data_IF_374606164299
#
_entry.id   IF_374606164299
#
_cell.length_a   1.000
_cell.length_b   1.000
_cell.length_c   1.000
_cell.angle_alpha   90.00
_cell.angle_beta   90.00
_cell.angle_gamma   90.00
#
_symmetry.space_group_name_H-M   'P 1'
#
loop_
_entity.id
_entity.type
_entity.pdbx_description
1 polymer ?
#
# COMPACT_ATOMS: atom_id res chain seq x y z
N UNK A 1 20.53 -3.24 -3.39
CA UNK A 1 19.56 -3.17 -3.45
C UNK A 1 18.58 -3.41 -2.39
N UNK A 2 18.73 -4.49 -1.61
CA UNK A 2 17.94 -4.87 -0.65
C UNK A 2 18.01 -3.70 0.53
N UNK A 3 18.88 -2.92 0.94
CA UNK A 3 19.25 -1.59 2.10
C UNK A 3 17.97 -0.72 1.82
N UNK A 4 18.51 -0.68 -0.12
CA UNK A 4 17.30 0.62 -0.65
C UNK A 4 16.04 -0.08 -0.49
N UNK A 5 16.09 -1.10 -0.61
CA UNK A 5 14.40 -1.94 -0.35
C UNK A 5 13.76 -1.76 1.24
N UNK A 6 14.83 -2.21 2.36
CA UNK A 6 14.69 -1.85 3.57
C UNK A 6 14.05 -0.32 4.14
N UNK A 7 14.26 0.57 3.28
CA UNK A 7 14.42 2.14 3.60
C UNK A 7 12.94 2.45 2.72
N UNK A 8 12.91 1.50 1.93
CA UNK A 8 11.69 2.25 0.78
C UNK A 8 10.35 1.02 1.34
N UNK A 9 10.43 -0.08 2.03
CA UNK A 9 9.13 -0.97 2.92
C UNK A 9 9.65 -1.29 4.15
N UNK A 10 9.39 0.05 5.03
CA UNK A 10 9.27 -0.19 6.75
C UNK A 10 8.54 -1.33 7.25
N UNK A 11 8.82 -1.98 7.81
CA UNK A 11 7.33 -3.01 8.44
C UNK A 11 6.61 -2.41 9.12
N UNK A 12 5.17 -3.52 8.98
CA UNK A 12 3.64 -2.94 9.13
C UNK A 12 3.87 -1.94 10.90
N UNK A 13 2.75 -0.98 11.23
CA UNK A 13 2.45 -0.71 11.89
C UNK A 13 3.22 0.79 12.94
N UNK A 14 3.88 1.06 11.98
CA UNK A 14 4.89 2.80 11.98
C UNK A 14 4.19 3.76 12.61
N UNK A 15 4.18 4.69 13.94
CA UNK A 15 3.75 5.68 14.22
C UNK A 15 4.83 7.15 14.08
N UNK A 16 4.56 7.92 13.40
CA UNK A 16 5.78 9.01 13.51
C UNK A 16 4.70 9.75 14.53
N UNK A 17 5.38 10.39 15.47
CA UNK A 17 4.35 11.71 16.14
C UNK A 17 5.40 12.73 16.12
N UNK A 18 4.71 13.88 16.06
CA UNK A 18 5.62 15.08 16.33
C UNK A 18 4.76 16.46 15.48
N UNK A 19 5.92 17.58 16.00
CA UNK A 19 5.20 19.18 15.82
C UNK A 19 4.92 18.91 14.16
N UNK A 20 6.09 18.33 13.46
CA UNK A 20 6.77 18.91 12.08
C UNK A 20 5.29 17.68 11.45
N UNK A 21 4.59 17.00 12.15
CA UNK A 21 4.04 15.76 11.22
C UNK A 21 3.22 16.41 10.10
N UNK A 22 3.58 16.03 8.59
CA UNK A 22 3.06 17.06 7.57
C UNK A 22 1.07 16.80 7.96
N UNK A 23 0.39 17.42 7.40
CA UNK A 23 -1.26 17.54 7.69
C UNK A 23 -1.82 16.82 6.46
N UNK A 24 -2.84 16.11 6.62
CA UNK A 24 -3.73 15.62 5.93
C UNK A 24 -4.34 16.22 5.10
N UNK A 25 -4.48 15.55 3.76
CA UNK A 25 -5.55 15.99 2.65
C UNK A 25 -6.85 15.90 2.99
N UNK A 26 -7.39 17.10 3.36
CA UNK A 26 -9.04 17.09 3.97
C UNK A 26 -9.90 17.88 2.97
N UNK A 27 -9.26 18.20 1.58
CA UNK A 27 -9.99 18.68 0.50
C UNK A 27 -10.51 18.04 -0.33
N UNK A 28 -12.04 17.93 -0.28
CA UNK A 28 -13.31 16.95 -0.53
C UNK A 28 -14.39 16.69 -0.21
N UNK A 29 -15.23 15.59 -1.16
CA UNK A 29 -16.00 15.00 -0.35
C UNK A 29 -15.96 13.58 1.02
N UNK A 30 -15.97 13.24 1.66
CA UNK A 30 -15.91 11.95 2.31
C UNK A 30 -17.11 11.42 2.44
N UNK A 31 -17.06 9.72 2.06
CA UNK A 31 -18.11 8.80 1.92
C UNK A 31 -18.86 8.77 2.99
N UNK A 32 -20.39 9.43 3.27
CA UNK A 32 -21.43 9.36 3.81
C UNK A 32 -21.72 7.46 3.62
N UNK A 33 -21.26 6.52 4.20
CA UNK A 33 -21.49 5.39 3.87
C UNK A 33 -23.57 5.10 4.03
N UNK A 34 -23.91 5.29 5.01
CA UNK A 34 -25.21 4.94 5.46
C UNK A 34 -26.17 5.93 4.64
N UNK A 35 -25.93 6.95 4.26
CA UNK A 35 -26.58 7.95 2.84
C UNK A 35 -26.37 7.59 1.56
N UNK A 36 -25.05 7.13 1.38
CA UNK A 36 -24.87 6.45 -0.14
C UNK A 36 -24.27 4.80 0.02
N UNK A 37 -25.21 4.04 -0.05
CA UNK A 37 -25.25 2.79 0.39
C UNK A 37 -24.66 2.19 -0.87
N UNK A 38 -25.20 2.57 -2.47
CA UNK A 38 -24.61 1.59 -3.38
C UNK A 38 -22.99 2.42 -3.60
N UNK A 39 -22.28 3.44 -3.44
CA UNK A 39 -20.91 3.97 -3.57
C UNK A 39 -20.58 3.25 -2.60
N UNK A 40 -20.71 3.08 -1.26
CA UNK A 40 -20.08 2.07 -0.16
C UNK A 40 -20.13 0.76 -0.59
N UNK A 41 -20.80 0.16 -1.33
CA UNK A 41 -20.94 -1.29 -1.57
C UNK A 41 -19.89 -1.19 -2.74
N UNK A 42 -20.16 -0.08 -3.42
CA UNK A 42 -18.61 -0.32 -4.60
C UNK A 42 -17.32 -0.22 -4.31
N UNK A 43 -16.82 0.93 -2.86
CA UNK A 43 -15.97 1.13 -2.43
C UNK A 43 -14.87 -0.49 -1.87
N UNK A 44 -16.56 -0.88 -0.86
CA UNK A 44 -15.63 -2.17 -0.47
C UNK A 44 -15.61 -3.39 -1.13
N UNK A 45 -16.09 -3.66 -2.43
CA UNK A 45 -15.64 -4.75 -3.61
C UNK A 45 -14.64 -4.20 -3.85
N UNK A 46 -14.43 -2.66 -4.27
CA UNK A 46 -12.67 -2.57 -4.19
C UNK A 46 -12.04 -2.72 -3.35
N UNK A 47 -12.07 -2.45 -1.96
CA UNK A 47 -10.76 -2.90 -0.70
C UNK A 47 -10.70 -4.85 -0.95
N UNK A 48 -11.91 -5.44 -1.01
CA UNK A 48 -12.05 -6.95 -1.42
C UNK A 48 -11.24 -7.17 -2.68
N UNK A 49 -11.24 -7.08 -3.87
CA UNK A 49 -10.91 -6.93 -5.03
C UNK A 49 -9.18 -7.03 -4.71
N UNK A 50 -8.53 -5.87 -4.64
CA UNK A 50 -7.48 -5.49 -4.65
C UNK A 50 -6.96 -5.72 -3.47
N UNK A 51 -7.28 -6.09 -2.39
CA UNK A 51 -6.89 -7.25 -1.23
C UNK A 51 -6.74 -8.48 -1.91
N UNK A 52 -7.72 -9.23 -2.65
CA UNK A 52 -7.76 -10.43 -3.19
C UNK A 52 -6.11 -10.78 -4.50
N UNK A 53 -6.80 -9.43 -4.73
CA UNK A 53 -5.29 -9.72 -6.33
C UNK A 53 -3.63 -9.30 -5.73
N UNK A 54 -3.72 -8.59 -4.62
CA UNK A 54 -2.74 -8.64 -3.59
C UNK A 54 -1.90 -9.90 -3.04
N UNK A 55 -2.81 -10.97 -3.02
CA UNK A 55 -2.61 -11.95 -1.86
C UNK A 55 -2.35 -13.05 -3.31
N UNK A 56 -3.32 -12.99 -4.56
CA UNK A 56 -2.47 -13.47 -5.64
C UNK A 56 -0.90 -13.35 -6.27
N UNK A 57 -1.04 -12.18 -6.37
CA UNK A 57 0.43 -11.68 -7.09
C UNK A 57 1.40 -11.87 -6.08
N UNK A 58 1.52 -12.42 -4.52
CA UNK A 58 2.10 -12.42 -3.94
C UNK A 58 2.54 -13.85 -4.20
N UNK A 59 1.42 -15.02 -4.53
CA UNK A 59 1.54 -16.41 -4.65
C UNK A 59 2.28 -16.36 -5.80
N UNK A 60 1.86 -15.57 -7.18
CA UNK A 60 2.66 -15.74 -8.09
C UNK A 60 4.44 -15.14 -8.30
N UNK A 61 4.55 -14.69 -7.17
CA UNK A 61 5.60 -14.11 -7.24
C UNK A 61 6.39 -14.81 -6.47
N UNK A 62 6.39 -16.07 -5.54
CA UNK A 62 6.60 -16.97 -5.21
C UNK A 62 7.01 -17.92 -6.05
N UNK A 63 6.15 -18.14 -6.98
CA UNK A 63 6.44 -19.31 -7.94
C UNK A 63 7.76 -19.20 -8.97
N UNK A 64 7.60 -17.65 -9.43
CA UNK A 64 9.11 -16.83 -10.14
C UNK A 64 10.16 -17.10 -9.38
N UNK A 65 9.98 -16.85 -8.12
CA UNK A 65 11.08 -16.80 -7.41
C UNK A 65 11.82 -18.62 -7.52
N UNK A 66 10.48 -19.73 -6.87
CA UNK A 66 11.15 -20.77 -6.91
C UNK A 66 11.57 -21.06 -8.13
N UNK A 67 11.19 -20.84 -8.91
CA UNK A 67 11.61 -20.56 -10.50
C UNK A 67 13.47 -20.11 -11.16
N UNK A 68 13.99 -19.08 -10.08
CA UNK A 68 14.84 -18.19 -9.92
C UNK A 68 14.48 -17.69 -11.14
N UNK A 69 13.46 -16.99 -11.15
CA UNK A 69 12.96 -15.94 -12.25
C UNK A 69 12.77 -14.66 -11.03
N UNK A 70 14.06 -14.05 -10.56
CA UNK A 70 14.27 -12.70 -9.05
C UNK A 70 13.41 -11.97 -9.33
N UNK A 71 14.11 -10.73 -10.82
CA UNK A 71 13.42 -10.02 -11.47
C UNK A 71 12.34 -9.95 -11.27
N UNK A 72 11.72 -10.67 -11.84
CA UNK A 72 9.92 -11.14 -12.35
C UNK A 72 9.46 -11.30 -10.69
N UNK A 73 9.93 -12.04 -10.00
CA UNK A 73 9.11 -11.99 -8.43
C UNK A 73 9.47 -10.19 -7.97
N UNK A 74 10.48 -9.43 -8.34
CA UNK A 74 10.05 -8.27 -7.05
C UNK A 74 9.18 -7.79 -7.75
N UNK A 75 9.50 -7.78 -9.41
CA UNK A 75 8.35 -7.00 -10.06
C UNK A 75 6.68 -7.32 -9.39
N UNK A 76 6.62 -8.58 -9.37
CA UNK A 76 5.25 -9.10 -8.75
C UNK A 76 5.03 -8.83 -7.19
N UNK A 77 6.24 -9.03 -6.79
CA UNK A 77 6.02 -8.07 -5.01
C UNK A 77 5.64 -7.22 -4.74
N UNK A 78 6.32 -5.67 -5.99
CA UNK A 78 6.10 -4.62 -5.84
C UNK A 78 4.71 -4.44 -6.03
N UNK A 79 4.06 -4.75 -7.15
CA UNK A 79 2.67 -4.75 -7.54
C UNK A 79 1.65 -5.48 -6.50
N UNK A 80 2.33 -6.56 -6.20
CA UNK A 80 1.17 -7.28 -4.57
C UNK A 80 1.05 -5.91 -3.86
N UNK A 81 2.17 -5.27 -3.01
CA UNK A 81 2.69 -4.09 -2.61
C UNK A 81 1.60 -2.87 -2.68
N UNK A 82 1.74 -2.76 -4.01
CA UNK A 82 0.92 -1.94 -5.00
C UNK A 82 -0.58 -2.03 -4.57
N UNK A 83 -1.29 -3.33 -4.85
CA UNK A 83 -2.55 -3.31 -4.74
C UNK A 83 -3.28 -3.67 -3.65
N UNK A 84 -2.36 -3.35 -2.15
CA UNK A 84 -2.32 -3.97 -1.14
C UNK A 84 -2.65 -2.30 -0.32
N UNK A 85 -2.00 -1.66 -1.10
CA UNK A 85 -2.13 0.27 -0.93
C UNK A 85 -3.24 0.49 -1.50
N UNK A 86 -3.97 0.15 -2.46
CA UNK A 86 -5.12 0.62 -3.14
C UNK A 86 -6.29 0.11 -1.99
N UNK A 87 -6.30 -1.35 -1.32
CA UNK A 87 -6.78 -1.81 -0.50
C UNK A 87 -7.19 -1.14 0.73
N UNK A 88 -5.99 -0.61 1.13
CA UNK A 88 -6.13 0.27 2.34
C UNK A 88 -6.87 1.61 2.39
N UNK A 89 -6.54 2.20 0.71
CA UNK A 89 -6.46 3.31 0.72
C UNK A 89 -8.81 3.38 0.40
N UNK A 90 -9.26 2.31 0.02
CA UNK A 90 -10.45 2.03 -0.13
C UNK A 90 -11.04 1.40 1.04
N UNK A 91 -10.52 1.24 2.01
CA UNK A 91 -10.77 1.22 3.37
C UNK A 91 -10.86 2.35 4.08
N UNK A 92 -10.05 3.27 4.07
CA UNK A 92 -9.54 4.59 4.70
C UNK A 92 -10.79 5.71 3.85
N UNK A 93 -11.28 5.08 2.56
CA UNK A 93 -12.52 6.34 1.97
C UNK A 93 -13.70 5.41 2.34
N UNK A 94 -13.69 4.32 2.90
CA UNK A 94 -14.90 3.97 3.44
C UNK A 94 -15.00 4.45 4.63
N UNK A 95 -14.26 4.62 5.43
CA UNK A 95 -14.55 4.58 6.63
C UNK A 95 -13.92 6.21 7.16
N UNK A 96 -14.49 7.14 6.02
CA UNK A 96 -14.42 8.70 6.02
C UNK A 96 -12.98 9.01 7.10
N UNK A 97 -12.01 8.47 6.50
CA UNK A 97 -10.44 8.96 6.84
C UNK A 97 -9.96 9.85 5.98
N UNK A 98 -10.12 9.36 4.66
CA UNK A 98 -9.41 10.35 3.72
C UNK A 98 -10.80 10.98 2.39
N UNK A 99 -10.75 12.23 2.21
CA UNK A 99 -11.47 12.33 1.24
C UNK A 99 -11.54 11.59 0.13
N UNK A 100 -12.85 11.72 -1.11
CA UNK A 100 -12.83 11.43 -2.27
C UNK A 100 -11.54 11.45 -3.19
N UNK A 101 -11.14 12.59 -3.61
CA UNK A 101 -9.82 13.34 -3.98
C UNK A 101 -8.54 11.89 -4.05
N UNK A 102 -8.49 12.16 -2.66
CA UNK A 102 -7.44 11.44 -2.62
C UNK A 102 -7.49 9.93 -2.48
N UNK A 103 -8.57 9.20 -2.50
CA UNK A 103 -9.02 7.98 -3.07
C UNK A 103 -9.24 7.82 -4.68
N UNK A 104 -9.39 8.50 -5.46
CA UNK A 104 -9.58 8.47 -6.89
C UNK A 104 -7.86 8.51 -7.48
N UNK A 105 -7.27 9.31 -6.59
CA UNK A 105 -5.69 9.21 -7.13
C UNK A 105 -5.27 7.66 -6.86
N UNK A 106 -5.79 6.64 -6.29
CA UNK A 106 -4.84 5.28 -5.91
C UNK A 106 -5.30 4.51 -6.95
N UNK A 107 -6.22 5.07 -8.25
CA UNK A 107 -6.58 4.23 -9.31
C UNK A 107 -6.04 5.09 -10.55
N UNK A 108 -5.81 6.46 -10.48
CA UNK A 108 -4.77 6.99 -11.66
C UNK A 108 -3.65 7.59 -11.16
N UNK A 109 -3.20 7.35 -10.13
CA UNK A 109 -1.52 7.96 -9.52
C UNK A 109 -0.72 7.10 -9.58
N UNK A 110 0.02 5.83 -9.72
CA UNK A 110 0.60 4.70 -9.44
C UNK A 110 1.33 5.24 -8.40
N UNK A 111 2.20 6.22 -7.69
CA UNK A 111 2.64 6.69 -7.21
C UNK A 111 1.52 6.81 -5.41
N UNK A 112 0.89 7.50 -5.41
CA UNK A 112 -0.27 7.11 -4.57
C UNK A 112 -0.15 5.98 -3.77
N UNK A 113 -0.52 4.77 -4.40
CA UNK A 113 -0.86 3.11 -3.76
C UNK A 113 0.51 3.06 -3.37
N UNK A 114 1.66 2.68 -3.61
CA UNK A 114 2.50 2.16 -3.66
C UNK A 114 3.44 2.41 -2.68
N UNK A 115 3.08 3.84 -2.11
CA UNK A 115 3.24 4.88 -0.63
C UNK A 115 2.12 4.71 0.48
N UNK A 116 1.20 4.28 0.20
CA UNK A 116 -0.33 3.84 1.26
C UNK A 116 0.36 3.39 2.29
N UNK A 117 0.73 2.30 2.04
CA UNK A 117 1.10 1.19 3.09
C UNK A 117 2.14 1.63 4.41
N UNK A 118 2.76 2.62 3.91
CA UNK A 118 3.72 3.33 4.84
C UNK A 118 3.32 4.46 5.70
N UNK A 119 1.56 4.81 5.58
CA UNK A 119 0.93 5.92 6.17
C UNK A 119 0.98 6.03 7.26
N UNK A 120 1.04 7.28 8.20
CA UNK A 120 1.56 7.62 9.20
C UNK A 120 -0.44 8.66 9.87
N UNK A 121 -0.12 7.46 10.74
CA UNK A 121 -1.74 8.35 11.28
C UNK A 121 -1.31 9.54 12.20
N UNK A 122 -2.35 10.83 12.25
CA UNK A 122 -2.19 11.89 12.82
C UNK A 122 -3.45 12.40 13.08
N UNK A 123 -3.47 13.72 14.17
CA UNK A 123 -4.84 14.19 14.78
C UNK A 123 -4.69 15.11 14.33
N UNK A 124 -6.17 15.07 13.27
CA UNK A 124 -6.50 16.26 12.59
C UNK A 124 -6.96 17.57 14.21
N UNK A 125 -7.26 18.94 13.52
CA UNK A 125 -7.74 20.19 14.53
C UNK A 125 -9.15 19.62 15.13
N UNK A 126 -9.96 18.98 14.25
CA UNK A 126 -10.96 17.90 14.75
C UNK A 126 -11.31 17.04 15.94
N UNK A 127 -10.16 16.65 16.13
CA UNK A 127 -9.82 15.73 17.04
C UNK A 127 -9.86 14.60 15.87
N UNK A 128 -10.25 14.44 14.80
CA UNK A 128 -10.74 13.15 14.16
C UNK A 128 -8.95 12.93 13.40
N UNK A 129 -8.83 11.35 13.18
CA UNK A 129 -7.29 10.55 12.12
C UNK A 129 -8.24 11.03 10.93
N UNK A 130 -6.64 11.52 10.62
CA UNK A 130 -6.10 11.80 8.95
C UNK A 130 -4.72 10.63 8.80
N UNK A 131 -4.35 10.73 7.69
CA UNK A 131 -3.26 10.16 7.67
C UNK A 131 -2.60 10.71 6.37
N UNK A 132 -0.89 10.67 6.55
CA UNK A 132 -0.06 11.11 5.14
C UNK A 132 0.84 9.76 5.04
N UNK A 133 1.19 9.98 4.10
CA UNK A 133 2.10 8.80 2.77
C UNK A 133 3.20 9.88 2.14
N UNK A 134 4.14 8.71 2.06
CA UNK A 134 5.59 9.69 1.50
C UNK A 134 5.44 9.32 -0.22
N UNK A 135 5.06 10.27 -0.81
CA UNK A 135 5.14 9.91 -2.17
C UNK A 135 6.65 9.85 -2.64
N UNK A 136 7.91 10.14 -2.45
CA UNK A 136 9.07 9.87 -2.54
C UNK A 136 9.08 7.93 -2.91
N UNK A 137 8.85 7.13 -1.58
CA UNK A 137 9.13 6.40 -1.79
C UNK A 137 8.55 5.24 -2.51
N UNK A 138 7.14 6.12 -3.14
CA UNK A 138 6.48 5.17 -4.39
C UNK A 138 6.79 5.21 -5.44
N UNK A 139 7.47 6.44 -5.89
CA UNK A 139 8.08 6.71 -7.06
C UNK A 139 9.51 5.95 -7.50
N UNK A 140 10.35 5.86 -5.90
CA UNK A 140 11.59 4.87 -5.94
C UNK A 140 10.82 3.05 -6.37
N UNK A 141 9.75 3.12 -5.52
CA UNK A 141 9.52 1.34 -5.74
C UNK A 141 8.73 1.33 -7.16
N UNK A 142 7.89 2.05 -7.74
CA UNK A 142 7.78 2.09 -9.52
C UNK A 142 8.62 1.93 -10.40
N UNK A 143 9.91 2.91 -9.82
CA UNK A 143 10.88 2.68 -11.21
C UNK A 143 11.99 1.38 -10.87
N UNK A 144 12.01 0.56 -9.53
CA UNK A 144 12.54 -0.53 -8.87
C UNK A 144 11.13 -1.90 -10.18
N UNK A 145 10.50 -1.34 -9.54
CA UNK A 145 9.05 -2.33 -10.99
C UNK A 145 9.55 -1.96 -12.13
N UNK A 146 9.59 -1.35 -12.44
CA UNK A 146 10.23 -0.93 -14.42
C UNK A 146 11.03 -1.59 -14.41
N UNK A 147 12.66 -1.30 -13.56
CA UNK A 147 13.50 -2.11 -13.71
C UNK A 147 13.89 -3.33 -14.13
N UNK A 148 12.61 -4.34 -13.28
CA UNK A 148 12.86 -5.21 -12.69
C UNK A 148 11.88 -6.05 -14.00
N UNK A 149 11.10 -5.40 -14.66
CA UNK A 149 10.65 -5.73 -16.24
C UNK A 149 11.44 -5.45 -17.44
N UNK A 150 11.60 -4.39 -17.79
CA UNK A 150 12.22 -3.80 -19.16
C UNK A 150 13.78 -3.73 -18.76
N UNK A 151 13.97 -3.74 -20.04
CA UNK A 151 15.86 -3.18 -20.87
C UNK A 151 16.06 -1.66 -20.44
N UNK A 152 16.73 -1.05 -19.69
CA UNK A 152 16.97 0.42 -20.34
C UNK A 152 18.51 0.64 -20.60
N UNK A 153 18.90 1.69 -21.16
CA UNK A 153 20.62 2.01 -21.69
C UNK A 153 21.55 2.08 -19.59
N UNK A 154 19.99 1.61 -18.62
CA UNK A 154 21.30 2.09 -17.48
C UNK A 154 20.92 0.77 -16.72
N UNK A 155 19.92 -0.03 -17.11
CA UNK A 155 19.48 -1.15 -16.06
C UNK A 155 19.07 -2.58 -16.80
N UNK A 156 19.38 -3.76 -16.30
CA UNK A 156 18.83 -4.88 -16.86
C UNK A 156 18.32 -5.72 -15.69
N UNK A 157 17.03 -6.05 -15.76
CA UNK A 157 16.66 -7.21 -14.65
C UNK A 157 17.83 -8.02 -14.45
N UNK A 158 18.80 -8.65 -15.14
CA UNK A 158 19.23 -9.81 -14.18
C UNK A 158 19.63 -8.99 -12.75
N UNK A 159 20.27 -7.81 -12.43
CA UNK A 159 20.55 -7.00 -11.21
C UNK A 159 19.97 -7.58 -10.16
N UNK A 160 19.07 -8.50 -10.13
CA UNK A 160 18.01 -8.21 -9.07
C UNK A 160 18.49 -9.92 -8.66
N UNK A 161 18.52 -9.85 -7.10
CA UNK A 161 18.87 -11.16 -6.64
C UNK A 161 18.09 -12.17 -5.82
N UNK A 162 18.35 -12.89 -5.71
CA UNK A 162 17.43 -14.20 -4.97
C UNK A 162 16.83 -13.38 -3.54
N UNK A 163 17.98 -12.24 -2.45
CA UNK A 163 17.74 -11.88 -1.71
C UNK A 163 16.98 -10.53 -1.56
N UNK A 164 17.03 -9.94 -2.68
CA UNK A 164 15.75 -8.48 -3.05
C UNK A 164 14.45 -9.52 -3.36
N UNK A 165 13.96 -10.43 -4.12
CA UNK A 165 12.71 -11.09 -4.16
C UNK A 165 12.49 -11.69 -2.58
N UNK A 166 13.29 -12.15 -1.91
CA UNK A 166 12.76 -12.93 -0.72
C UNK A 166 12.44 -11.70 0.24
N UNK A 167 12.69 -10.43 0.05
CA UNK A 167 12.85 -9.30 0.93
C UNK A 167 11.15 -8.97 0.70
N UNK A 168 11.21 -8.41 -0.73
CA UNK A 168 9.99 -7.87 -1.19
C UNK A 168 8.75 -8.61 -0.39
N UNK A 169 8.84 -9.98 -1.12
CA UNK A 169 7.53 -10.90 -0.39
C UNK A 169 7.38 -11.39 0.87
N UNK A 170 8.47 -11.46 1.50
CA UNK A 170 8.15 -11.34 2.84
C UNK A 170 7.76 -9.96 3.37
N UNK A 171 7.90 -8.95 3.10
CA UNK A 171 7.44 -7.55 3.52
C UNK A 171 5.97 -7.25 2.98
N UNK A 172 5.71 -7.87 2.41
CA UNK A 172 4.37 -7.69 1.80
C UNK A 172 3.63 -8.90 2.70
N UNK A 173 4.00 -9.93 2.89
CA UNK A 173 3.58 -11.16 3.49
C UNK A 173 3.48 -10.55 4.94
N UNK A 174 4.20 -10.17 5.38
CA UNK A 174 4.36 -9.34 7.12
C UNK A 174 2.45 -8.41 6.96
N UNK A 175 2.62 -7.45 6.11
CA UNK A 175 1.89 -6.48 5.80
C UNK A 175 0.63 -6.93 5.73
N UNK A 176 0.42 -8.13 4.85
CA UNK A 176 -1.08 -8.90 4.57
C UNK A 176 -1.20 -9.73 6.03
N UNK A 177 -0.66 -10.23 6.81
CA UNK A 177 -0.68 -10.93 7.80
C UNK A 177 -1.39 -9.75 9.21
N UNK A 178 -0.61 -8.50 9.44
CA UNK A 178 -0.76 -7.64 10.00
C UNK A 178 -1.74 -6.57 9.78
N UNK A 179 -2.36 -6.53 8.66
CA UNK A 179 -3.58 -5.59 8.86
C UNK A 179 -4.40 -6.29 9.10
N UNK A 180 -4.77 -7.69 8.43
CA UNK A 180 -5.91 -8.98 8.83
C UNK A 180 -6.03 -9.39 10.24
N UNK A 181 -4.98 -9.31 10.98
CA UNK A 181 -5.33 -9.18 12.34
C UNK A 181 -5.57 -7.84 13.11
N UNK A 182 -4.43 -7.14 12.57
CA UNK A 182 -5.37 -5.60 13.35
C UNK A 182 -7.01 -5.51 12.92
N UNK A 183 -7.44 -5.36 11.76
CA UNK A 183 -8.88 -4.97 11.46
C UNK A 183 -9.64 -6.69 11.69
N UNK A 184 -9.21 -7.47 12.20
CA UNK A 184 -9.92 -8.50 12.77
C UNK A 184 -9.82 -8.18 14.52
N UNK A 185 -9.10 -7.83 15.33
CA UNK A 185 -8.92 -7.40 16.49
C UNK A 185 -9.54 -6.42 16.66
N UNK A 186 -9.39 -5.46 15.87
CA UNK A 186 -10.43 -3.99 16.13
C UNK A 186 -12.08 -3.36 15.57
N UNK A 187 -12.37 -5.17 14.69
CA UNK A 187 -13.78 -5.27 14.12
C UNK A 187 -13.97 -3.83 13.04
N UNK A 188 -12.78 -3.20 12.59
CA UNK A 188 -12.63 -2.24 11.91
C UNK A 188 -11.90 -2.40 10.49
N UNK A 189 -11.85 -1.86 9.53
CA UNK A 189 -11.02 -1.78 8.17
C UNK A 189 -10.12 -0.61 7.89
N UNK A 190 -8.84 -0.73 7.61
CA UNK A 190 -8.43 0.51 6.65
C UNK A 190 -7.31 0.94 8.19
N UNK A 191 -7.32 2.07 7.87
CA UNK A 191 -6.28 2.97 9.37
C UNK A 191 -6.94 3.15 10.74
N UNK A 192 -8.49 2.61 10.69
CA UNK A 192 -9.16 3.04 12.15
C UNK A 192 -9.45 1.05 12.78
N UNK A 193 -9.01 0.21 11.64
CA UNK A 193 -8.40 -0.89 12.18
C UNK A 193 -6.99 -1.05 12.57
N UNK A 194 -6.17 -0.57 11.47
CA UNK A 194 -4.72 -0.70 12.25
C UNK A 194 -4.08 0.56 13.29
N UNK A 195 -4.70 1.78 13.55
CA UNK A 195 -4.23 2.47 14.19
C UNK A 195 -5.38 3.07 15.17
N UNK A 196 -5.51 2.27 16.45
CA UNK A 196 -6.13 2.25 17.85
C UNK A 196 -5.52 3.38 18.61
#
# INVERSE_FOLDING_TARGET
MVDELKQLLPPPGCWLFGKDAPKPDENGKFLEMFKEPEEAKIVIEKYQGSHANAVDLLGEAKLLYQNKRYARAVALGISAWEELGKSQMAADYYTGVIPEPVYKKAFTDHRAKTSYLHRTAVVKSTGKMGVVYDKQSGEALEKIRQDALYISDSSTPDKYTKEDAEFIMQRVFEHLHFIHYAEELNDRIGSKGIFK
#
